data_IF_906382038484
#
_entry.id   IF_906382038484
#
_cell.length_a   1.000
_cell.length_b   1.000
_cell.length_c   1.000
_cell.angle_alpha   90.00
_cell.angle_beta   90.00
_cell.angle_gamma   90.00
#
_symmetry.space_group_name_H-M   'P 1'
#
loop_
_entity.id
_entity.type
_entity.pdbx_description
1 polymer ?
#
# COMPACT_ATOMS: atom_id res chain seq x y z
N UNK A 1 7.75 -10.35 -4.84
CA UNK A 1 9.25 -10.21 -5.70
C UNK A 1 9.86 -9.36 -5.08
N UNK A 2 11.27 -9.36 -4.75
CA UNK A 2 12.22 -8.48 -4.09
C UNK A 2 12.01 -7.40 -5.13
N UNK A 3 11.64 -6.04 -5.12
CA UNK A 3 12.16 -4.77 -5.86
C UNK A 3 13.53 -4.37 -6.58
N UNK A 4 13.29 -4.34 -7.77
CA UNK A 4 14.85 -3.67 -8.37
C UNK A 4 15.99 -3.24 -7.94
N UNK A 5 16.83 -3.11 -8.04
CA UNK A 5 18.40 -3.13 -7.16
C UNK A 5 19.02 -1.92 -8.33
N UNK A 6 19.94 -0.93 -7.56
CA UNK A 6 20.62 -0.05 -7.82
C UNK A 6 21.32 0.24 -7.09
N UNK A 7 22.83 1.14 -7.59
CA UNK A 7 23.36 1.68 -6.83
C UNK A 7 23.34 2.47 -6.04
N UNK A 8 22.39 3.68 -7.04
CA UNK A 8 22.05 5.21 -6.91
C UNK A 8 20.35 5.47 -7.46
N UNK A 9 20.19 6.00 -6.40
CA UNK A 9 18.44 6.24 -6.67
C UNK A 9 17.97 7.28 -8.16
N UNK A 10 19.30 7.72 -8.72
CA UNK A 10 19.32 8.89 -9.87
C UNK A 10 19.04 7.49 -10.79
N UNK A 11 19.45 6.06 -10.83
CA UNK A 11 19.24 5.45 -11.67
C UNK A 11 17.84 4.53 -11.75
N UNK A 12 16.73 4.72 -10.87
CA UNK A 12 15.91 4.50 -11.19
C UNK A 12 15.03 4.41 -12.31
N UNK A 13 14.66 5.62 -13.26
CA UNK A 13 14.11 5.29 -14.40
C UNK A 13 14.58 4.39 -15.02
N UNK A 14 16.00 3.88 -14.84
CA UNK A 14 16.32 2.63 -16.12
C UNK A 14 15.90 1.39 -15.12
N UNK A 15 15.40 1.51 -14.16
CA UNK A 15 15.26 -0.06 -13.50
C UNK A 15 13.70 -0.06 -13.32
N UNK A 16 13.00 0.97 -13.85
CA UNK A 16 11.44 0.54 -14.38
C UNK A 16 11.23 0.49 -15.72
N UNK A 17 9.79 -0.13 -16.26
CA UNK A 17 9.23 0.01 -17.39
C UNK A 17 8.12 0.94 -17.48
N UNK A 18 9.26 2.23 -18.09
CA UNK A 18 8.15 3.25 -18.04
C UNK A 18 7.13 3.32 -18.73
N UNK A 19 7.12 2.80 -19.97
CA UNK A 19 5.81 2.36 -20.63
C UNK A 19 4.48 2.14 -20.14
N UNK A 20 4.85 0.65 -18.82
CA UNK A 20 4.07 0.40 -17.96
C UNK A 20 3.60 1.46 -17.06
N UNK A 21 4.14 1.90 -16.75
CA UNK A 21 3.96 3.16 -15.66
C UNK A 21 3.10 4.41 -15.75
N UNK A 22 3.79 4.54 -16.80
CA UNK A 22 2.67 5.71 -17.66
C UNK A 22 1.08 5.14 -17.71
N UNK A 23 1.20 3.90 -17.97
CA UNK A 23 -0.61 2.92 -18.02
C UNK A 23 -0.66 2.99 -16.93
N UNK A 24 0.00 2.61 -15.92
CA UNK A 24 -0.52 2.08 -13.97
C UNK A 24 0.51 2.53 -13.43
N UNK A 25 0.46 3.32 -12.94
CA UNK A 25 1.48 3.91 -11.66
C UNK A 25 1.32 3.30 -10.32
N UNK A 26 2.87 2.81 -9.82
CA UNK A 26 2.73 1.67 -8.84
C UNK A 26 3.49 2.87 -7.90
N UNK A 27 3.86 1.58 -6.89
CA UNK A 27 4.35 2.22 -5.49
C UNK A 27 5.37 0.82 -5.21
N UNK A 28 6.64 1.29 -5.26
CA UNK A 28 7.74 -0.13 -5.57
C UNK A 28 8.70 0.46 -4.35
N UNK A 29 9.90 0.11 -4.16
CA UNK A 29 11.50 0.29 -3.39
C UNK A 29 12.13 -0.04 -4.29
N UNK A 30 13.20 0.19 -4.52
CA UNK A 30 14.37 0.38 -5.00
C UNK A 30 15.77 -0.24 -3.73
N UNK A 31 16.18 -1.01 -3.97
CA UNK A 31 16.81 -2.19 -2.99
C UNK A 31 18.83 -1.31 -3.08
N UNK A 32 19.32 -1.10 -2.18
CA UNK A 32 20.47 -0.98 -2.52
C UNK A 32 21.14 0.54 -2.69
N UNK A 33 20.30 1.48 -3.12
CA UNK A 33 20.90 2.48 -3.81
C UNK A 33 21.52 3.41 -2.75
N UNK A 34 22.21 4.16 -2.74
CA UNK A 34 22.95 5.49 -2.57
C UNK A 34 22.21 6.22 -2.85
N UNK A 35 21.46 7.44 -2.03
CA UNK A 35 21.80 7.73 -0.64
C UNK A 35 20.92 6.32 -0.18
N UNK A 36 21.36 5.94 0.91
CA UNK A 36 20.11 4.93 1.74
C UNK A 36 18.87 5.58 2.56
N UNK A 37 18.26 5.23 2.28
CA UNK A 37 16.82 5.87 3.34
C UNK A 37 16.36 7.00 2.03
N UNK A 38 14.84 7.39 2.59
CA UNK A 38 14.30 8.08 1.81
C UNK A 38 12.70 8.00 0.53
N UNK A 39 12.30 8.44 0.05
CA UNK A 39 11.68 8.67 -0.60
C UNK A 39 11.85 9.25 -2.17
N UNK A 40 11.49 8.60 -3.23
CA UNK A 40 11.90 9.44 -4.69
C UNK A 40 10.40 8.96 -5.25
N UNK A 41 10.52 9.72 -6.45
CA UNK A 41 9.13 9.89 -7.31
C UNK A 41 10.17 10.17 -8.63
N UNK A 42 9.24 8.79 -9.63
CA UNK A 42 10.10 9.04 -10.97
C UNK A 42 8.71 10.11 -11.73
N UNK A 43 8.80 11.65 -12.35
CA UNK A 43 7.90 11.96 -12.84
C UNK A 43 8.15 12.25 -14.25
N UNK A 44 6.74 12.37 -15.12
CA UNK A 44 7.37 11.97 -16.67
C UNK A 44 7.33 13.05 -16.91
N UNK A 45 8.34 14.00 -17.83
CA UNK A 45 7.68 15.31 -18.64
C UNK A 45 8.23 15.28 -19.94
N UNK A 46 7.55 15.22 -20.84
CA UNK A 46 8.03 15.57 -22.42
C UNK A 46 7.81 16.81 -23.15
N UNK A 47 7.25 17.84 -22.34
CA UNK A 47 7.41 19.45 -22.95
C UNK A 47 8.53 19.94 -22.87
N UNK A 48 9.20 20.00 -24.46
CA UNK A 48 10.45 20.58 -24.71
C UNK A 48 11.09 21.86 -23.84
N UNK A 49 10.48 22.62 -23.66
CA UNK A 49 10.54 23.94 -23.05
C UNK A 49 10.82 23.43 -21.23
N UNK A 50 9.87 22.51 -20.78
CA UNK A 50 10.20 22.14 -19.44
C UNK A 50 10.90 20.98 -19.88
N UNK A 51 12.06 20.68 -20.59
CA UNK A 51 12.54 19.44 -20.69
C UNK A 51 14.09 20.63 -20.50
N UNK A 52 13.62 21.31 -20.69
CA UNK A 52 15.34 22.14 -20.96
C UNK A 52 15.52 23.14 -19.49
N UNK A 53 14.82 23.44 -19.24
CA UNK A 53 14.45 23.85 -17.20
C UNK A 53 15.48 22.21 -16.60
N UNK A 54 14.93 21.27 -17.00
CA UNK A 54 15.19 20.02 -16.24
C UNK A 54 16.63 19.96 -16.57
N UNK A 55 17.21 19.94 -17.65
CA UNK A 55 18.62 19.55 -18.04
C UNK A 55 19.59 21.19 -17.64
N UNK A 56 19.02 22.07 -17.80
CA UNK A 56 19.79 23.53 -16.74
C UNK A 56 19.70 23.02 -15.28
N UNK A 57 18.90 22.63 -14.38
CA UNK A 57 18.84 21.99 -13.37
C UNK A 57 19.78 20.80 -12.89
N UNK A 58 20.16 20.18 -13.97
CA UNK A 58 20.98 18.87 -13.70
C UNK A 58 20.27 17.57 -13.29
N UNK A 59 18.92 17.52 -13.67
CA UNK A 59 18.50 16.33 -13.33
C UNK A 59 18.29 15.54 -14.32
N UNK A 60 19.08 15.84 -15.82
CA UNK A 60 19.30 14.55 -16.78
C UNK A 60 18.58 15.01 -18.18
N UNK A 61 18.32 14.17 -19.03
CA UNK A 61 17.78 14.64 -20.68
C UNK A 61 16.21 14.35 -20.47
N UNK A 62 15.84 13.55 -19.38
CA UNK A 62 14.62 13.23 -19.12
C UNK A 62 14.03 11.59 -20.91
N UNK A 63 12.57 11.57 -20.91
CA UNK A 63 11.58 12.58 -20.32
C UNK A 63 11.22 11.86 -18.81
N UNK A 64 11.92 11.06 -18.19
CA UNK A 64 11.67 10.54 -16.72
C UNK A 64 12.81 11.33 -15.59
N UNK A 65 12.35 11.90 -15.05
CA UNK A 65 13.47 12.38 -13.53
C UNK A 65 13.11 12.04 -12.31
N UNK A 66 14.24 12.07 -11.57
CA UNK A 66 13.87 11.47 -10.38
C UNK A 66 13.52 12.65 -9.34
N UNK A 67 12.72 12.58 -8.81
CA UNK A 67 12.66 13.69 -7.78
C UNK A 67 12.66 12.90 -6.04
N UNK A 68 14.22 12.79 -5.46
CA UNK A 68 14.55 12.41 -4.35
C UNK A 68 14.39 13.41 -3.05
N UNK A 69 13.86 12.75 -2.11
CA UNK A 69 13.78 13.03 -0.91
C UNK A 69 14.36 12.39 0.20
N UNK A 70 15.61 12.48 0.71
CA UNK A 70 16.77 12.10 1.59
C UNK A 70 15.86 11.62 3.28
N UNK A 71 15.28 12.46 3.43
CA UNK A 71 14.75 11.96 4.70
C UNK A 71 13.78 12.82 4.88
N UNK A 72 12.10 12.46 5.86
CA UNK A 72 11.08 13.29 6.00
C UNK A 72 11.60 13.70 7.81
N UNK A 73 11.55 14.82 8.13
CA UNK A 73 11.57 14.86 9.85
C UNK A 73 10.24 15.26 10.59
N UNK A 74 10.08 13.91 10.54
CA UNK A 74 7.80 13.99 10.88
C UNK A 74 7.67 15.10 11.95
N UNK A 75 8.60 15.57 13.18
CA UNK A 75 7.81 16.37 14.06
C UNK A 75 8.13 17.67 13.49
N UNK A 76 8.64 18.19 12.22
CA UNK A 76 8.63 19.45 11.63
C UNK A 76 7.95 19.68 10.33
N UNK A 77 7.48 18.54 9.70
CA UNK A 77 6.56 18.15 8.79
C UNK A 77 4.90 18.31 9.29
N UNK A 78 4.83 17.91 10.24
CA UNK A 78 3.11 17.69 11.03
C UNK A 78 2.59 19.38 11.07
N UNK A 79 3.75 19.69 11.93
CA UNK A 79 3.91 21.69 12.25
C UNK A 79 3.45 22.22 11.00
N UNK A 80 3.94 22.09 9.67
CA UNK A 80 3.55 22.68 8.59
C UNK A 80 2.33 21.98 8.34
N UNK A 81 1.76 21.00 8.14
CA UNK A 81 0.37 20.20 7.91
C UNK A 81 -0.49 20.87 8.71
N UNK A 82 -0.21 21.01 9.64
CA UNK A 82 -1.40 21.56 10.55
C UNK A 82 -1.32 23.15 10.17
N UNK A 83 -0.65 23.41 9.65
CA UNK A 83 -0.45 24.78 9.80
C UNK A 83 -1.18 25.24 8.30
N UNK A 84 -1.02 24.46 7.22
CA UNK A 84 -1.67 24.48 6.16
C UNK A 84 -3.01 23.67 6.67
N UNK A 85 -3.54 23.09 7.38
CA UNK A 85 -4.94 22.67 7.27
C UNK A 85 -5.46 24.17 8.27
N UNK A 86 -5.38 24.76 9.29
CA UNK A 86 -5.92 25.80 10.13
C UNK A 86 -5.53 26.85 9.57
N UNK A 87 -4.29 27.64 8.21
CA UNK A 87 -4.52 28.75 8.02
C UNK A 87 -5.00 28.87 7.05
N UNK A 88 -5.00 27.81 6.00
CA UNK A 88 -5.45 27.73 4.49
C UNK A 88 -6.36 26.77 4.01
N UNK A 89 -7.25 26.06 5.43
CA UNK A 89 -8.47 24.79 4.98
C UNK A 89 -7.78 24.38 3.33
N UNK A 90 -6.85 23.47 4.01
CA UNK A 90 -5.72 22.48 3.20
C UNK A 90 -5.34 21.34 3.75
N UNK A 91 -6.45 20.85 3.19
CA UNK A 91 -5.60 19.02 3.93
C UNK A 91 -4.34 18.41 3.63
N UNK A 92 -3.63 18.93 3.10
CA UNK A 92 -2.46 18.82 2.29
C UNK A 92 -2.21 17.42 1.92
N UNK A 93 -2.99 16.80 1.87
CA UNK A 93 -2.98 15.30 1.19
C UNK A 93 -4.79 14.99 1.19
N UNK A 94 -5.39 14.85 0.40
CA UNK A 94 -6.76 14.69 -0.19
C UNK A 94 -6.63 13.09 -1.57
N UNK A 95 -7.64 12.68 -1.03
CA UNK A 95 -7.85 11.29 -2.02
C UNK A 95 -8.73 11.95 -2.90
N UNK A 96 -8.62 11.94 -4.25
CA UNK A 96 -9.25 12.80 -5.44
C UNK A 96 -10.49 11.71 -6.17
N UNK A 97 -10.10 10.71 -5.56
CA UNK A 97 -11.01 9.19 -5.56
C UNK A 97 -11.27 8.25 -5.11
N UNK A 98 -12.10 6.70 -5.14
CA UNK A 98 -12.03 6.05 -4.77
C UNK A 98 -10.64 5.15 -4.63
N UNK A 99 -10.58 4.35 -4.00
CA UNK A 99 -9.00 3.28 -3.46
C UNK A 99 -8.86 2.54 -5.21
N UNK A 100 -7.62 2.92 -5.64
CA UNK A 100 -7.07 1.86 -6.56
C UNK A 100 -6.27 0.90 -6.04
N UNK A 101 -5.60 0.89 -5.45
CA UNK A 101 -4.72 0.23 -4.35
C UNK A 101 -5.24 -0.11 -3.07
N UNK A 102 -4.51 -1.46 -2.51
CA UNK A 102 -5.27 -1.97 -1.51
C UNK A 102 -4.17 -2.56 -0.90
N UNK A 103 -3.28 -2.48 0.46
CA UNK A 103 -2.57 -3.45 1.13
C UNK A 103 -3.33 -4.81 1.82
N UNK A 104 -2.86 -5.94 0.69
CA UNK A 104 -3.72 -6.76 1.35
C UNK A 104 -2.09 -7.88 2.58
N UNK A 105 -2.82 -8.82 3.09
CA UNK A 105 -1.80 -9.95 3.52
C UNK A 105 -1.56 -10.75 3.30
N UNK A 106 0.21 -11.29 3.35
CA UNK A 106 0.57 -11.88 3.12
C UNK A 106 1.17 -13.16 4.50
N UNK A 107 0.92 -14.33 4.11
CA UNK A 107 1.56 -14.99 5.72
C UNK A 107 3.03 -15.03 5.92
N UNK A 108 3.70 -14.60 6.95
CA UNK A 108 5.13 -14.20 7.56
C UNK A 108 5.69 -15.56 7.54
N UNK A 109 5.47 -16.87 7.90
CA UNK A 109 5.36 -17.90 7.98
C UNK A 109 3.92 -19.05 8.18
N UNK A 110 4.61 -20.24 7.91
CA UNK A 110 3.24 -21.45 7.93
C UNK A 110 2.21 -20.54 9.15
N UNK A 111 0.84 -21.00 8.87
CA UNK A 111 0.12 -20.28 9.86
C UNK A 111 -0.82 -21.73 10.34
N UNK A 112 -1.38 -22.49 11.18
CA UNK A 112 -2.05 -23.22 11.48
C UNK A 112 -3.57 -22.72 11.84
N UNK A 113 -4.48 -23.68 11.01
CA UNK A 113 -6.18 -23.26 11.84
C UNK A 113 -6.27 -23.41 13.21
N UNK A 114 -6.88 -22.18 13.21
CA UNK A 114 -7.59 -21.93 14.66
C UNK A 114 -6.37 -20.68 15.35
N UNK A 115 -4.84 -20.29 14.76
CA UNK A 115 -4.33 -19.29 14.95
C UNK A 115 -4.86 -17.75 14.77
N UNK A 116 -4.62 -17.26 15.68
CA UNK A 116 -5.21 -15.43 15.97
C UNK A 116 -4.01 -14.94 15.53
N UNK A 117 -4.76 -13.93 14.41
CA UNK A 117 -3.44 -13.13 13.71
C UNK A 117 -3.35 -11.76 14.34
N UNK A 118 -2.12 -11.17 14.49
CA UNK A 118 -1.32 -9.99 15.50
C UNK A 118 -1.49 -8.52 14.70
N UNK A 119 -2.38 -8.95 13.72
CA UNK A 119 -2.16 -7.42 13.25
C UNK A 119 -1.30 -6.84 12.49
N UNK A 120 -1.40 -5.37 12.03
CA UNK A 120 0.09 -4.44 11.12
C UNK A 120 0.90 -4.55 12.64
N UNK A 121 2.28 -5.00 11.63
CA UNK A 121 3.69 -5.08 12.94
C UNK A 121 3.71 -6.10 13.90
N UNK A 122 2.66 -7.04 13.67
CA UNK A 122 2.54 -8.63 14.41
C UNK A 122 3.66 -9.49 13.45
N UNK A 123 3.62 -10.51 14.06
CA UNK A 123 5.16 -11.86 13.24
C UNK A 123 4.36 -12.70 12.77
N UNK A 124 2.60 -12.55 12.32
CA UNK A 124 2.01 -13.36 11.66
C UNK A 124 1.65 -13.17 10.02
N UNK A 125 1.79 -11.91 10.01
CA UNK A 125 1.57 -11.53 8.60
C UNK A 125 2.47 -9.95 8.04
N UNK A 126 2.26 -9.81 6.86
CA UNK A 126 3.07 -8.71 6.35
C UNK A 126 2.02 -8.19 4.98
N UNK A 127 2.27 -7.04 4.69
CA UNK A 127 1.82 -6.30 3.70
C UNK A 127 2.24 -6.47 2.05
N UNK A 128 1.38 -6.55 1.51
CA UNK A 128 1.88 -6.26 0.15
C UNK A 128 0.47 -5.78 -0.51
N UNK A 129 1.41 -4.69 -2.39
CA UNK A 129 0.23 -3.78 -2.81
C UNK A 129 -0.25 -4.38 -3.76
N UNK A 130 -1.61 -4.38 -3.97
CA UNK A 130 -2.27 -5.17 -5.20
C UNK A 130 -3.42 -3.74 -5.51
N UNK A 131 -3.63 -4.27 -6.80
CA UNK A 131 -4.53 -3.23 -7.35
C UNK A 131 -5.79 -3.61 -6.63
N UNK A 132 -6.68 -2.45 -6.58
CA UNK A 132 -7.94 -2.17 -6.05
C UNK A 132 -9.13 -3.97 -6.84
N UNK A 133 -9.00 -3.59 -7.52
CA UNK A 133 -9.80 -4.48 -8.86
C UNK A 133 -9.50 -6.31 -8.49
N UNK A 134 -8.38 -6.14 -8.22
CA UNK A 134 -7.58 -7.41 -8.48
C UNK A 134 -7.54 -8.17 -6.85
N UNK A 135 -7.36 -7.41 -5.99
CA UNK A 135 -7.63 -7.57 -4.40
C UNK A 135 -9.21 -7.93 -3.85
N UNK A 136 -10.55 -7.08 -5.12
CA UNK A 136 -11.85 -7.23 -4.56
C UNK A 136 -12.02 -8.95 -5.28
N UNK A 137 -11.67 -8.73 -6.55
CA UNK A 137 -12.60 -10.18 -7.41
C UNK A 137 -11.53 -11.26 -6.89
N UNK A 138 -10.52 -11.70 -6.24
CA UNK A 138 -9.46 -12.62 -5.63
C UNK A 138 -9.82 -12.89 -3.84
N UNK A 139 -10.56 -12.05 -3.50
CA UNK A 139 -11.56 -11.68 -2.00
C UNK A 139 -9.99 -11.85 -1.22
N UNK A 140 -8.82 -10.99 -1.61
CA UNK A 140 -7.86 -11.06 -0.95
C UNK A 140 -7.73 -10.11 0.37
N UNK A 141 -7.25 -10.66 1.61
CA UNK A 141 -7.10 -10.25 3.02
C UNK A 141 -6.72 -8.90 3.08
N UNK A 142 -7.47 -7.50 3.37
CA UNK A 142 -7.04 -6.29 3.22
C UNK A 142 -6.05 -6.33 4.71
N UNK A 143 -4.80 -6.06 4.87
CA UNK A 143 -3.83 -5.63 5.79
C UNK A 143 -4.67 -5.58 7.17
N UNK A 144 -5.44 -4.39 6.73
CA UNK A 144 -6.18 -3.35 8.14
C UNK A 144 -7.58 -4.66 8.66
N UNK A 145 -7.63 -5.78 8.19
CA UNK A 145 -8.94 -6.31 8.89
C UNK A 145 -8.02 -7.44 9.79
N UNK A 146 -6.81 -7.12 9.82
CA UNK A 146 -6.14 -8.99 9.76
C UNK A 146 -6.03 -8.84 10.90
N UNK A 147 -6.33 -7.81 12.34
CA UNK A 147 -6.11 -7.59 13.50
C UNK A 147 -7.55 -8.84 14.59
N UNK A 148 -6.52 -9.58 15.19
CA UNK A 148 -7.80 -10.63 15.64
C UNK A 148 -8.34 -11.74 15.13
N UNK A 149 -8.35 -11.98 13.16
CA UNK A 149 -8.77 -12.45 12.99
C UNK A 149 -8.03 -13.93 13.05
N UNK A 150 -9.03 -14.92 12.65
CA UNK A 150 -8.34 -16.42 13.01
C UNK A 150 -8.59 -17.15 12.04
N UNK A 151 -7.53 -18.31 11.64
CA UNK A 151 -6.93 -18.74 10.69
C UNK A 151 -7.76 -19.92 10.92
N UNK A 152 -8.64 -20.22 9.67
CA UNK A 152 -9.45 -21.58 9.51
C UNK A 152 -8.94 -22.40 8.72
N UNK A 153 -8.27 -22.48 8.01
CA UNK A 153 -7.19 -23.10 7.46
C UNK A 153 -5.85 -23.22 7.51
N UNK A 154 -4.67 -24.08 7.36
CA UNK A 154 -3.53 -23.99 7.22
C UNK A 154 -3.20 -23.15 5.96
N UNK A 155 -2.28 -21.70 6.27
CA UNK A 155 -2.20 -21.16 4.90
C UNK A 155 -0.21 -21.19 5.03
N UNK A 156 0.14 -21.48 3.86
CA UNK A 156 1.91 -21.31 3.37
C UNK A 156 2.49 -19.95 3.76
N UNK A 157 4.17 -19.83 4.11
CA UNK A 157 4.44 -18.91 4.05
C UNK A 157 4.73 -18.23 2.55
N UNK A 158 4.73 -16.89 2.61
CA UNK A 158 3.87 -16.10 1.43
C UNK A 158 3.15 -16.49 0.82
N UNK A 159 2.49 -16.78 1.11
CA UNK A 159 0.90 -17.16 0.73
C UNK A 159 0.50 -16.21 0.79
N UNK A 160 -0.55 -15.16 0.09
CA UNK A 160 -1.89 -14.21 0.11
C UNK A 160 -2.98 -14.89 1.03
N UNK A 161 -3.53 -14.19 1.86
CA UNK A 161 -4.67 -14.33 2.86
C UNK A 161 -6.32 -14.48 2.01
N UNK A 162 -6.78 -15.08 1.97
CA UNK A 162 -8.10 -14.46 1.45
C UNK A 162 -9.39 -14.27 2.62
N UNK A 163 -10.43 -13.81 2.42
CA UNK A 163 -11.61 -13.77 3.37
C UNK A 163 -11.82 -15.64 3.56
N UNK A 164 -12.06 -16.27 2.73
CA UNK A 164 -11.79 -17.56 3.12
C UNK A 164 -11.00 -18.08 3.70
N UNK A 165 -9.65 -17.71 4.44
CA UNK A 165 -8.97 -17.92 5.37
C UNK A 165 -8.95 -18.03 6.50
N UNK A 166 -9.75 -17.02 6.76
CA UNK A 166 -10.00 -16.44 8.20
C UNK A 166 -11.22 -16.12 8.65
N UNK A 167 -11.65 -16.02 10.11
CA UNK A 167 -12.99 -15.41 10.61
C UNK A 167 -12.46 -14.15 10.97
N UNK A 168 -13.05 -12.83 11.14
CA UNK A 168 -12.70 -11.55 11.12
C UNK A 168 -12.83 -11.64 12.72
N UNK A 169 -11.81 -10.94 12.96
CA UNK A 169 -12.65 -10.00 14.87
C UNK A 169 -13.99 -9.55 14.65
N UNK A 170 -15.06 -9.85 15.35
CA UNK A 170 -16.39 -9.42 15.29
C UNK A 170 -16.58 -7.67 15.73
N UNK A 171 -16.89 -7.08 15.06
CA UNK A 171 -17.77 -5.76 15.36
C UNK A 171 -16.65 -4.36 15.50
N UNK A 172 -15.44 -4.74 14.56
CA UNK A 172 -14.23 -3.60 14.61
C UNK A 172 -14.89 -2.31 13.45
N UNK A 173 -13.73 -1.07 13.69
CA UNK A 173 -14.15 -0.40 13.86
C UNK A 173 -13.89 -0.42 11.99
N UNK A 174 -12.75 -0.81 11.98
CA UNK A 174 -11.92 -1.05 10.65
C UNK A 174 -12.73 -1.39 9.72
N UNK A 175 -13.24 -3.00 10.05
CA UNK A 175 -14.10 -3.76 8.75
C UNK A 175 -15.42 -2.98 8.30
N UNK A 176 -16.11 -1.82 9.67
CA UNK A 176 -17.24 -0.86 9.34
C UNK A 176 -16.45 0.08 8.24
N UNK A 177 -15.82 1.02 8.34
CA UNK A 177 -14.99 1.60 7.50
C UNK A 177 -14.69 1.23 6.32
N UNK A 178 -13.92 -0.26 6.15
CA UNK A 178 -13.59 -0.62 5.35
C UNK A 178 -15.27 -1.09 3.76
N UNK A 179 -15.94 -1.31 4.81
CA UNK A 179 -17.45 -1.59 4.06
C UNK A 179 -18.35 -0.35 3.83
N UNK A 180 -18.18 0.76 4.25
CA UNK A 180 -18.86 1.87 4.14
C UNK A 180 -18.03 2.28 2.96
N UNK A 181 -16.61 2.12 2.83
CA UNK A 181 -15.71 2.54 1.74
C UNK A 181 -16.44 1.73 0.33
N UNK A 182 -16.74 0.98 0.14
CA UNK A 182 -17.02 0.17 -0.42
C UNK A 182 -18.52 0.53 -0.68
N UNK A 183 -19.26 0.59 -0.26
CA UNK A 183 -20.76 0.99 -0.66
C UNK A 183 -20.41 2.49 -1.66
N UNK A 184 -19.31 3.21 -0.56
CA UNK A 184 -19.47 4.60 -1.09
C UNK A 184 -19.45 5.00 -2.45
N UNK A 185 -17.95 3.67 -2.75
CA UNK A 185 -16.96 3.78 -4.28
C UNK A 185 -17.69 2.93 -5.00
N UNK A 186 -18.76 1.79 -5.13
CA UNK A 186 -19.46 0.53 -5.62
C UNK A 186 -18.38 0.09 -5.62
N UNK A 187 -17.66 -0.87 -4.67
CA UNK A 187 -16.61 -1.52 -4.64
C UNK A 187 -17.35 -3.31 -4.31
N UNK A 188 -17.08 -3.99 -5.26
CA UNK A 188 -16.92 -5.85 -4.33
C UNK A 188 -16.69 -5.83 -3.15
N UNK A 189 -17.91 -6.54 -2.25
CA UNK A 189 -17.44 -6.83 -1.15
C UNK A 189 -17.80 -7.94 -1.24
N UNK A 190 -16.66 -8.81 -1.27
CA UNK A 190 -16.06 -10.30 -0.83
C UNK A 190 -17.51 -10.92 -0.12
N UNK A 191 -17.80 -12.18 -0.24
CA UNK A 191 -18.67 -13.20 0.48
C UNK A 191 -17.58 -13.21 1.92
N UNK A 192 -18.23 -13.40 3.21
CA UNK A 192 -17.30 -13.80 4.18
C UNK A 192 -18.00 -15.42 4.97
N UNK A 193 -17.14 -15.93 5.11
CA UNK A 193 -17.19 -17.03 5.98
C UNK A 193 -18.28 -16.61 7.43
N UNK A 194 -19.64 -17.53 7.40
CA UNK A 194 -20.61 -17.36 8.85
C UNK A 194 -19.86 -17.17 9.93
N UNK A 195 -20.30 -16.04 10.86
CA UNK A 195 -19.77 -15.99 12.16
C UNK A 195 -20.69 -17.16 13.13
N UNK A 196 -19.73 -18.56 13.13
CA UNK A 196 -20.04 -19.29 14.31
C UNK A 196 -20.44 -19.11 15.41
N UNK A 197 -21.95 -19.15 15.42
CA UNK A 197 -21.87 -18.73 17.38
C UNK A 197 -21.17 -19.60 17.90
N UNK A 198 -20.20 -19.49 18.65
CA UNK A 198 -20.39 -20.46 19.86
C UNK A 198 -21.43 -20.77 20.71
N UNK A 199 -22.26 -21.81 20.59
CA UNK A 199 -23.12 -22.31 21.53
C UNK A 199 -22.51 -22.33 22.83
N UNK A 200 -22.98 -21.42 23.43
CA UNK A 200 -22.98 -21.33 24.80
C UNK A 200 -23.77 -22.70 25.63
N UNK A 201 -22.88 -23.77 25.83
CA UNK A 201 -23.34 -24.80 26.34
C UNK A 201 -22.98 -24.11 28.08
N UNK A 202 -23.91 -24.01 28.78
CA UNK A 202 -24.49 -23.50 29.67
C UNK A 202 -23.63 -24.59 30.97
#
# INVERSE_FOLDING_TARGET
MLGPRAERVEEAPERFDVDSLLERPIVDYLLGAEPSFGVFVLGYEDDPLSRSYMQFYKMGEGPVYTFYRPFHLGPLETVQSVARAVLLGDSAVEPLGGPVTEVVAQAKRPLAAGERLDGIGGFTVYGMLENTATARREALLPMGLTDGATVIRPIEIDAALTFDDVRLAPDTLAERLWREQADRFGLQVPAMPAATTAATTG
#
